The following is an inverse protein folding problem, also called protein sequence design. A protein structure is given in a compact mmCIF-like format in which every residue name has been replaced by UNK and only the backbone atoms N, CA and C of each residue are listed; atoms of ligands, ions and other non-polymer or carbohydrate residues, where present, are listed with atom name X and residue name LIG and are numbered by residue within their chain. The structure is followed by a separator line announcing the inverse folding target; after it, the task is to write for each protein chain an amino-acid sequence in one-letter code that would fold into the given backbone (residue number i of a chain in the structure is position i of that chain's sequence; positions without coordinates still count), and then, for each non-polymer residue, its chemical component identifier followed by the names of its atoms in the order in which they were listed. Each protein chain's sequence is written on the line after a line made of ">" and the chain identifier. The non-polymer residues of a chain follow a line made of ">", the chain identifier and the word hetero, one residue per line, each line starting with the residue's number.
data_IF_841085215429
#
_entry.id   IF_841085215429
#
_cell.length_a   1.000
_cell.length_b   1.000
_cell.length_c   1.000
_cell.angle_alpha   90.00
_cell.angle_beta   90.00
_cell.angle_gamma   90.00
#
_symmetry.space_group_name_H-M   'P 1'
#
loop_
_entity.id
_entity.type
_entity.pdbx_description
1 polymer ?
#
# COMPACT_ATOMS: atom_id res chain seq x y z
N UNK A 1 1.32 -4.50 26.67
CA UNK A 1 1.75 -5.21 25.43
C UNK A 1 0.92 -4.53 24.08
N UNK A 2 1.11 -4.02 23.36
CA UNK A 2 -0.23 -3.35 22.03
C UNK A 2 0.08 -4.35 20.92
N UNK A 3 -1.43 -5.21 20.52
CA UNK A 3 -1.61 -6.33 20.51
C UNK A 3 -2.00 -5.90 18.90
N UNK A 4 -2.18 -3.86 18.49
CA UNK A 4 -1.96 -3.41 17.27
C UNK A 4 -0.54 -3.02 16.57
N UNK A 5 0.27 -3.44 17.47
CA UNK A 5 1.69 -3.14 17.09
C UNK A 5 2.11 -4.19 15.74
N UNK A 6 2.23 -3.74 14.70
CA UNK A 6 2.58 -4.22 13.11
C UNK A 6 4.13 -4.98 13.27
N UNK A 7 4.18 -6.33 13.14
CA UNK A 7 5.34 -6.55 12.94
C UNK A 7 5.99 -6.63 11.42
N UNK A 8 4.97 -6.21 10.82
CA UNK A 8 5.21 -6.50 9.13
C UNK A 8 4.16 -5.84 8.58
N UNK A 9 4.52 -5.01 7.23
CA UNK A 9 3.37 -4.38 6.83
C UNK A 9 3.86 -4.34 5.37
N UNK A 10 2.75 -4.35 4.39
CA UNK A 10 2.80 -4.35 3.01
C UNK A 10 1.88 -3.37 2.65
N UNK A 11 1.94 -2.61 1.99
CA UNK A 11 1.17 -1.64 0.74
C UNK A 11 1.09 -2.03 -0.36
N UNK A 12 0.06 -2.08 -1.09
CA UNK A 12 0.18 -2.56 -2.56
C UNK A 12 -0.86 -1.45 -3.03
N UNK A 13 -0.40 -1.24 -4.23
CA UNK A 13 -1.61 -0.31 -4.79
C UNK A 13 -1.66 -1.15 -6.57
N UNK A 14 -3.03 -1.46 -6.57
CA UNK A 14 -3.26 -1.86 -8.01
C UNK A 14 -3.86 -1.24 -8.75
N UNK A 15 -3.95 -1.78 -10.11
CA UNK A 15 -4.28 -1.04 -10.94
C UNK A 15 -6.09 -1.54 -11.30
N UNK A 16 -6.83 -0.88 -11.95
CA UNK A 16 -8.66 -1.87 -12.42
C UNK A 16 -8.65 -3.05 -12.95
N UNK A 17 -7.00 -3.32 -13.28
CA UNK A 17 -7.17 -4.59 -14.15
C UNK A 17 -6.74 -5.81 -12.97
N UNK A 18 -6.94 -5.29 -10.83
CA UNK A 18 -5.60 -5.90 -10.82
C UNK A 18 -4.46 -6.40 -10.28
N UNK A 19 -3.84 -5.60 -11.46
CA UNK A 19 -2.14 -5.79 -11.41
C UNK A 19 -1.74 -4.97 -10.31
N UNK A 20 -0.99 -5.48 -9.54
CA UNK A 20 -0.01 -5.01 -8.55
C UNK A 20 0.91 -4.08 -9.45
N UNK A 21 1.25 -2.53 -9.48
CA UNK A 21 1.79 -1.77 -9.68
C UNK A 21 3.00 -1.43 -9.12
N UNK A 22 2.78 -1.46 -7.61
CA UNK A 22 3.64 -0.29 -6.63
C UNK A 22 3.38 -1.50 -5.14
N UNK A 23 4.38 -1.70 -4.37
CA UNK A 23 4.12 -2.11 -3.38
C UNK A 23 5.35 -1.88 -2.23
N UNK A 24 5.16 -1.56 -0.85
CA UNK A 24 6.11 -1.17 -0.09
C UNK A 24 5.59 -2.36 1.01
N UNK A 25 7.02 -2.75 1.66
CA UNK A 25 6.90 -3.62 2.53
C UNK A 25 8.45 -3.25 3.61
N UNK A 26 7.79 -3.55 4.89
CA UNK A 26 8.24 -2.81 5.77
C UNK A 26 8.25 -3.56 7.60
N UNK A 27 9.32 -3.65 8.58
CA UNK A 27 9.29 -4.43 9.76
C UNK A 27 9.02 -2.94 10.33
N UNK A 28 9.51 -2.20 10.21
CA UNK A 28 8.98 -0.72 11.16
C UNK A 28 7.79 -0.79 11.81
N UNK A 29 7.67 -0.43 12.91
CA UNK A 29 6.75 -0.66 13.54
C UNK A 29 6.08 0.98 13.58
N UNK A 30 4.79 1.14 13.07
CA UNK A 30 3.84 2.43 12.72
C UNK A 30 4.72 3.14 11.69
N UNK A 31 4.67 2.96 10.15
CA UNK A 31 5.39 3.38 9.42
C UNK A 31 4.67 4.66 8.64
N UNK A 32 3.60 4.67 9.15
CA UNK A 32 2.86 5.79 8.87
C UNK A 32 3.19 7.09 8.96
N UNK A 33 3.15 8.18 8.69
CA UNK A 33 2.24 8.44 7.26
C UNK A 33 3.21 7.86 6.63
N UNK A 34 2.44 7.02 5.40
CA UNK A 34 3.55 6.77 3.91
C UNK A 34 2.97 7.19 2.67
N UNK A 35 3.67 7.86 2.36
CA UNK A 35 3.73 8.84 0.78
C UNK A 35 4.14 7.80 -0.63
N UNK A 36 2.87 7.69 -1.05
CA UNK A 36 3.35 7.40 -2.52
C UNK A 36 3.71 8.06 -3.61
N UNK A 37 5.02 7.91 -4.46
CA UNK A 37 5.08 9.05 -5.13
C UNK A 37 5.00 8.89 -6.53
N UNK A 38 3.66 7.96 -6.58
CA UNK A 38 2.93 7.82 -7.96
C UNK A 38 4.14 7.21 -9.10
N UNK A 39 4.65 6.59 -8.36
CA UNK A 39 5.83 5.61 -9.57
C UNK A 39 5.48 4.24 -9.20
N UNK A 40 5.97 3.90 -10.35
CA UNK A 40 5.69 1.66 -10.06
C UNK A 40 6.73 1.74 -9.53
N UNK A 41 7.02 0.02 -9.05
CA UNK A 41 8.53 -0.19 -8.56
C UNK A 41 10.05 -0.54 -9.27
N UNK A 42 9.64 0.17 -10.71
CA UNK A 42 10.91 0.37 -11.67
C UNK A 42 11.35 1.96 -11.71
N UNK A 43 10.38 3.02 -10.29
CA UNK A 43 10.74 4.04 -10.52
C UNK A 43 10.00 4.82 -12.00
N UNK A 44 9.15 4.05 -12.28
CA UNK A 44 8.44 5.01 -13.69
C UNK A 44 7.00 5.99 -13.24
N UNK A 45 6.72 6.45 -13.30
CA UNK A 45 5.16 7.06 -13.35
C UNK A 45 4.40 6.78 -13.51
N UNK A 46 3.07 6.81 -13.17
CA UNK A 46 2.04 5.96 -13.46
C UNK A 46 1.29 6.74 -13.93
N UNK A 47 0.18 6.05 -15.15
CA UNK A 47 -0.61 7.04 -15.98
C UNK A 47 -1.86 7.42 -14.86
N UNK A 48 -2.52 8.48 -15.86
CA UNK A 48 -3.47 9.16 -14.62
C UNK A 48 -4.84 7.75 -15.21
N UNK A 49 -5.29 7.63 -14.13
CA UNK A 49 -6.44 6.68 -13.87
C UNK A 49 -6.81 6.26 -12.46
N UNK A 50 -7.29 5.29 -12.34
CA UNK A 50 -8.05 4.97 -11.17
C UNK A 50 -7.27 3.48 -11.06
N UNK A 51 -6.68 3.48 -9.02
CA UNK A 51 -5.78 2.61 -8.79
C UNK A 51 -6.76 2.61 -7.38
N UNK A 52 -6.13 1.48 -6.55
CA UNK A 52 -6.77 0.95 -5.81
C UNK A 52 -5.44 0.64 -4.56
N UNK A 53 -5.56 0.91 -3.30
CA UNK A 53 -4.27 1.00 -2.28
C UNK A 53 -4.82 -0.27 -1.43
N UNK A 54 -4.64 -1.12 -0.96
CA UNK A 54 -4.80 -2.21 0.09
C UNK A 54 -3.41 -2.23 1.22
N UNK A 55 -3.69 -2.16 2.64
CA UNK A 55 -2.94 -2.88 3.20
C UNK A 55 -3.24 -3.85 4.13
N UNK A 56 -2.07 -4.59 3.96
CA UNK A 56 -1.60 -6.00 4.91
C UNK A 56 -0.70 -5.95 6.22
N UNK A 57 -1.11 -5.83 7.14
CA UNK A 57 -0.65 -5.74 8.54
C UNK A 57 -0.25 -7.05 9.25
N UNK A 58 0.36 -7.06 9.24
CA UNK A 58 1.03 -8.78 10.34
C UNK A 58 1.16 -7.95 12.16
N UNK A 59 0.59 -8.89 12.78
CA UNK A 59 0.44 -8.09 14.65
C UNK A 59 0.54 -9.95 14.48
N UNK A 60 0.83 -9.68 16.32
CA UNK A 60 0.82 -10.82 17.19
C UNK A 60 -0.61 -11.32 17.12
N UNK A 61 -1.71 -10.79 17.08
CA UNK A 61 -3.04 -11.38 17.00
C UNK A 61 -3.17 -12.00 15.38
N UNK A 62 -2.29 -11.51 14.68
CA UNK A 62 -2.38 -12.22 13.10
C UNK A 62 -2.37 -11.34 12.26
N UNK A 63 -3.15 -11.56 10.76
CA UNK A 63 -2.58 -10.39 9.71
C UNK A 63 -4.15 -9.75 9.66
N UNK A 64 -3.70 -8.24 9.27
CA UNK A 64 -4.98 -8.07 8.90
C UNK A 64 -4.94 -7.17 7.77
N UNK A 65 -6.11 -7.55 6.58
CA UNK A 65 -6.11 -6.59 5.87
C UNK A 65 -7.48 -5.71 5.41
N UNK A 66 -6.75 -4.50 5.14
CA UNK A 66 -7.44 -3.25 4.82
C UNK A 66 -8.73 -3.62 3.50
N UNK A 67 -9.59 -2.99 4.04
CA UNK A 67 -10.42 -2.50 2.19
C UNK A 67 -9.68 -1.74 1.59
N UNK A 68 -10.02 -2.51 0.22
CA UNK A 68 -9.36 -1.99 -1.12
C UNK A 68 -10.21 -0.37 -1.20
N UNK A 69 -8.73 0.89 -1.39
CA UNK A 69 -9.08 2.01 -0.61
C UNK A 69 -8.81 2.84 -2.44
N UNK A 70 -9.84 3.30 -2.74
CA UNK A 70 -9.80 4.19 -4.29
C UNK A 70 -8.84 5.22 -4.62
N UNK A 71 -8.03 5.21 -5.54
CA UNK A 71 -6.90 6.69 -5.26
C UNK A 71 -7.09 6.37 -7.40
N UNK A 72 -7.17 8.12 -7.44
CA UNK A 72 -7.17 9.16 -8.35
C UNK A 72 -6.05 9.45 -8.98
N UNK A 73 -5.41 9.28 -9.87
CA UNK A 73 -4.30 10.09 -10.41
C UNK A 73 -4.66 10.62 -10.84
N UNK A 74 -4.27 11.79 -11.27
CA UNK A 74 -4.06 12.95 -12.48
C UNK A 74 -3.09 13.30 -12.97
N UNK A 75 -2.93 13.44 -13.88
CA UNK A 75 -1.56 14.19 -15.08
C UNK A 75 -1.61 15.54 -15.21
N UNK A 76 -0.29 16.07 -15.03
CA UNK A 76 -0.59 17.25 -15.57
C UNK A 76 -0.25 17.38 -16.73
#
# INVERSE_FOLDING_TARGET
>A
NDVTESKHTRISVTNTLGEEIWSYETTENNPFPLTWNLQDNNGKRVSAGQYYCKGYFETSAGTIVTPAKKIVVITQ
#
